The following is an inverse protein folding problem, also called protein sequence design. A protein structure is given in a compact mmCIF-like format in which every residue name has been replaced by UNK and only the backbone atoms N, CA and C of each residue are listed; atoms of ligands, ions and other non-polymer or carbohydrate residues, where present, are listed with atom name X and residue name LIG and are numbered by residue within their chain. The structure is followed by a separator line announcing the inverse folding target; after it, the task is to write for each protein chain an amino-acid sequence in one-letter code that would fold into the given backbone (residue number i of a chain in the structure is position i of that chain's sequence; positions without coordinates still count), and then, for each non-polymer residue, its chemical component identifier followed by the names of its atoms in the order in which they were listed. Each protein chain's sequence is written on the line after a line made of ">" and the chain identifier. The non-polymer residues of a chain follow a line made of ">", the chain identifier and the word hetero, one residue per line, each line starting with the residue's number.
data_IF_892636211469
#
_entry.id   IF_892636211469
#
_cell.length_a   1.000
_cell.length_b   1.000
_cell.length_c   1.000
_cell.angle_alpha   90.00
_cell.angle_beta   90.00
_cell.angle_gamma   90.00
#
_symmetry.space_group_name_H-M   'P 1'
#
loop_
_entity.id
_entity.type
_entity.pdbx_description
1 polymer ?
#
# COMPACT_ATOMS: atom_id res chain seq x y z
N UNK A 1 34.73 0.14 36.03
CA UNK A 1 33.87 0.08 34.92
C UNK A 1 33.21 1.11 34.18
N UNK A 2 33.64 0.67 32.87
CA UNK A 2 32.91 2.32 31.96
C UNK A 2 31.78 1.24 31.02
N UNK A 3 30.74 2.17 31.82
CA UNK A 3 29.58 1.99 31.28
C UNK A 3 29.71 2.98 30.13
N UNK A 4 29.91 2.02 28.84
CA UNK A 4 29.79 2.68 27.43
C UNK A 4 28.21 2.63 26.89
N UNK A 5 27.46 3.78 27.82
CA UNK A 5 26.07 4.02 27.23
C UNK A 5 26.31 4.03 25.57
N UNK A 6 25.99 3.41 24.87
CA UNK A 6 26.05 3.62 23.33
C UNK A 6 24.83 4.49 23.44
N UNK A 7 24.32 5.38 23.46
CA UNK A 7 23.80 6.83 23.09
C UNK A 7 23.75 6.60 21.71
N UNK A 8 22.83 6.49 21.02
CA UNK A 8 22.36 6.56 19.75
C UNK A 8 22.76 8.11 19.42
N UNK A 9 23.05 8.53 18.33
CA UNK A 9 23.03 9.60 17.94
C UNK A 9 21.45 10.29 17.50
N UNK A 10 21.42 11.65 17.71
CA UNK A 10 20.41 12.44 17.68
C UNK A 10 19.62 11.64 15.84
N UNK A 11 20.83 11.98 14.82
CA UNK A 11 20.15 11.42 13.31
C UNK A 11 19.84 9.83 13.26
N UNK A 12 20.43 8.88 14.15
CA UNK A 12 20.47 7.28 14.31
C UNK A 12 18.94 7.12 14.94
N UNK A 13 18.68 8.14 15.93
CA UNK A 13 17.39 7.42 16.29
C UNK A 13 16.24 8.68 15.66
N UNK A 14 16.61 9.15 14.53
CA UNK A 14 15.55 9.99 13.75
C UNK A 14 15.34 8.78 12.80
N UNK A 15 16.58 8.20 12.18
CA UNK A 15 16.37 7.10 10.88
C UNK A 15 15.57 6.22 11.48
N UNK A 16 15.78 5.62 12.61
CA UNK A 16 15.12 4.59 13.54
C UNK A 16 13.25 5.09 13.43
N UNK A 17 13.24 5.98 13.70
CA UNK A 17 11.92 6.83 13.78
C UNK A 17 11.15 6.29 12.88
N UNK A 18 11.93 6.93 11.74
CA UNK A 18 11.46 7.15 10.44
C UNK A 18 10.98 5.88 9.82
N UNK A 19 12.14 4.79 9.97
CA UNK A 19 12.03 3.70 8.77
C UNK A 19 11.05 2.45 10.24
N UNK A 20 11.05 2.85 11.20
CA UNK A 20 10.20 1.65 11.87
C UNK A 20 8.42 2.57 11.48
N UNK A 21 8.15 1.43 10.53
CA UNK A 21 6.23 1.42 10.29
C UNK A 21 5.30 0.01 10.45
N UNK A 22 4.23 0.71 11.71
CA UNK A 22 3.74 -0.05 12.69
C UNK A 22 2.38 -0.69 11.52
N UNK A 23 2.57 -1.84 11.09
CA UNK A 23 1.96 -2.94 10.28
C UNK A 23 0.33 -2.39 10.77
N UNK A 24 -0.19 -2.53 11.74
CA UNK A 24 -1.56 -2.45 12.34
C UNK A 24 -2.22 -1.24 11.57
N UNK A 25 -1.34 0.32 11.53
CA UNK A 25 -1.33 1.34 11.38
C UNK A 25 -1.84 1.50 9.70
N UNK A 26 -1.08 0.60 8.75
CA UNK A 26 -1.24 0.25 7.59
C UNK A 26 -2.07 -0.71 6.99
N UNK A 27 -2.90 -1.71 7.89
CA UNK A 27 -3.55 -2.30 7.88
C UNK A 27 -5.15 -1.82 8.15
N UNK A 28 -5.39 -0.87 8.94
CA UNK A 28 -6.12 0.30 9.24
C UNK A 28 -6.55 0.55 8.00
N UNK A 29 -5.38 0.96 6.61
CA UNK A 29 -6.27 1.47 5.44
C UNK A 29 -7.11 0.53 4.82
N UNK A 30 -7.28 -0.43 4.90
CA UNK A 30 -8.00 -1.56 4.61
C UNK A 30 -9.50 -1.98 5.36
N UNK A 31 -9.13 -2.03 6.51
CA UNK A 31 -10.44 -2.48 7.44
C UNK A 31 -11.55 -1.62 7.08
N UNK A 32 -11.57 -0.23 7.09
CA UNK A 32 -12.58 0.65 6.90
C UNK A 32 -13.70 0.29 5.95
N UNK A 33 -13.63 0.08 4.98
CA UNK A 33 -13.95 -0.75 3.66
C UNK A 33 -14.69 -2.00 3.70
N UNK A 34 -14.32 -2.86 4.37
CA UNK A 34 -15.02 -3.99 4.28
C UNK A 34 -15.84 -4.22 5.30
N UNK A 35 -16.15 -3.05 6.75
CA UNK A 35 -16.62 -2.80 7.80
C UNK A 35 -18.26 -2.61 6.93
N UNK A 36 -17.77 -1.38 6.22
CA UNK A 36 -18.91 -0.88 5.35
C UNK A 36 -19.50 -1.62 4.67
N UNK A 37 -18.86 -1.96 3.61
CA UNK A 37 -19.94 -3.37 3.24
C UNK A 37 -20.15 -4.62 3.45
N UNK A 38 -19.79 -4.82 4.89
CA UNK A 38 -20.35 -5.84 5.38
C UNK A 38 -21.63 -5.56 5.87
N UNK A 39 -21.92 -4.19 6.32
CA UNK A 39 -22.87 -3.75 7.23
C UNK A 39 -24.33 -3.46 6.20
N UNK A 40 -23.85 -3.35 4.59
CA UNK A 40 -24.76 -3.08 3.62
C UNK A 40 -25.19 -4.23 3.54
N UNK A 41 -24.49 -5.15 3.26
CA UNK A 41 -24.61 -6.63 2.54
C UNK A 41 -25.71 -7.03 3.81
N UNK A 42 -25.23 -6.88 4.77
CA UNK A 42 -26.43 -7.76 5.98
C UNK A 42 -27.58 -7.16 5.83
N UNK A 43 -27.64 -5.43 5.86
CA UNK A 43 -28.97 -4.71 5.83
C UNK A 43 -30.02 -5.03 4.34
N UNK A 44 -28.73 -5.33 3.72
CA UNK A 44 -29.52 -5.61 2.47
C UNK A 44 -30.46 -7.42 2.12
N UNK A 45 -29.35 -7.97 2.94
CA UNK A 45 -30.15 -9.58 3.42
C UNK A 45 -31.04 -9.59 4.10
N UNK A 46 -31.58 -8.70 4.84
CA UNK A 46 -32.52 -8.97 5.83
C UNK A 46 -33.45 -7.81 5.25
N UNK A 47 -33.31 -6.92 4.43
CA UNK A 47 -34.33 -6.04 3.72
C UNK A 47 -35.28 -6.95 2.51
N UNK A 48 -34.41 -7.68 1.89
CA UNK A 48 -35.07 -8.86 0.87
C UNK A 48 -35.66 -9.56 1.80
N UNK A 49 -35.13 -10.53 2.94
CA UNK A 49 -36.10 -11.58 3.51
C UNK A 49 -37.65 -10.64 3.73
N UNK A 50 -37.84 -9.55 4.17
CA UNK A 50 -38.62 -9.00 4.96
C UNK A 50 -39.78 -8.69 3.16
N UNK A 51 -38.94 -8.02 2.34
CA UNK A 51 -40.10 -7.49 0.76
C UNK A 51 -40.17 -9.49 0.40
N UNK A 52 -39.19 -10.40 0.89
CA UNK A 52 -39.92 -11.80 -0.09
C UNK A 52 -41.30 -11.72 0.60
N UNK A 53 -40.96 -12.10 2.03
CA UNK A 53 -42.11 -12.39 2.85
C UNK A 53 -43.39 -11.17 3.39
N UNK A 54 -43.21 -10.16 2.69
CA UNK A 54 -44.30 -9.41 2.71
C UNK A 54 -45.52 -9.91 2.00
N UNK A 55 -46.96 -9.86 2.00
CA UNK A 55 -48.12 -9.80 1.74
C UNK A 55 -48.49 -8.70 1.54
N UNK A 56 -47.97 -7.55 1.52
CA UNK A 56 -48.91 -5.96 0.93
C UNK A 56 -48.43 -5.94 -0.06
N UNK A 57 -47.11 -6.56 -1.09
CA UNK A 57 -46.44 -6.61 -2.29
C UNK A 57 -46.51 -7.44 -3.34
N UNK A 58 -47.29 -6.85 -4.62
CA UNK A 58 -47.39 -7.46 -5.25
C UNK A 58 -45.69 -8.11 -5.91
N UNK A 59 -46.11 -9.25 -6.80
CA UNK A 59 -44.73 -9.57 -7.07
C UNK A 59 -43.98 -9.10 -8.39
N UNK A 60 -44.10 -8.61 -8.75
CA UNK A 60 -43.99 -7.18 -9.65
C UNK A 60 -43.10 -5.66 -8.50
N UNK A 61 -43.50 -5.32 -7.63
CA UNK A 61 -43.57 -4.40 -7.04
C UNK A 61 -41.88 -5.29 -5.63
N UNK A 62 -41.99 -6.27 -5.60
CA UNK A 62 -40.86 -7.33 -4.83
C UNK A 62 -39.83 -7.31 -5.67
N UNK A 63 -40.12 -7.64 -6.90
CA UNK A 63 -38.83 -7.66 -8.38
C UNK A 63 -38.53 -6.29 -8.04
N UNK A 64 -38.69 -5.60 -7.85
CA UNK A 64 -38.59 -3.92 -8.27
C UNK A 64 -37.59 -3.53 -6.81
N UNK A 65 -38.12 -3.57 -6.14
CA UNK A 65 -37.19 -3.60 -4.54
C UNK A 65 -36.06 -4.29 -4.31
N UNK A 66 -36.45 -5.68 -5.09
CA UNK A 66 -34.95 -6.49 -4.98
C UNK A 66 -33.78 -6.24 -5.90
N UNK A 67 -34.38 -5.69 -6.91
CA UNK A 67 -33.56 -4.74 -7.93
C UNK A 67 -32.62 -3.48 -7.29
N UNK A 68 -33.51 -2.67 -6.46
CA UNK A 68 -32.97 -1.27 -5.99
C UNK A 68 -31.89 -2.31 -4.70
N UNK A 69 -32.23 -3.22 -4.42
CA UNK A 69 -31.23 -3.36 -2.80
C UNK A 69 -29.64 -4.37 -3.94
N UNK A 70 -29.95 -4.49 -4.71
CA UNK A 70 -29.03 -5.25 -5.58
C UNK A 70 -27.88 -4.35 -6.45
N UNK A 71 -28.58 -3.16 -6.57
CA UNK A 71 -27.64 -1.94 -7.46
C UNK A 71 -27.09 -1.64 -6.05
N UNK A 72 -27.60 -1.30 -4.90
CA UNK A 72 -26.82 -0.09 -3.78
C UNK A 72 -26.00 -1.75 -3.08
N UNK A 73 -25.90 -2.67 -3.14
CA UNK A 73 -24.89 -3.75 -2.72
C UNK A 73 -23.29 -3.84 -3.86
N UNK A 74 -24.42 -3.84 -5.60
CA UNK A 74 -23.23 -2.92 -6.47
C UNK A 74 -22.09 -1.80 -5.89
N UNK A 75 -22.79 -0.55 -5.33
CA UNK A 75 -22.47 0.43 -5.12
C UNK A 75 -21.51 0.20 -3.78
N UNK A 76 -21.55 -0.41 -2.93
CA UNK A 76 -20.98 -0.65 -2.06
C UNK A 76 -19.97 -1.35 -1.85
N UNK A 77 -19.78 -2.34 -2.99
CA UNK A 77 -18.28 -2.96 -3.59
C UNK A 77 -17.56 -2.38 -4.42
N UNK A 78 -18.25 -1.11 -5.14
CA UNK A 78 -17.18 -0.56 -5.65
C UNK A 78 -16.59 0.68 -5.20
N UNK A 79 -17.07 0.98 -4.37
CA UNK A 79 -16.68 1.93 -3.05
C UNK A 79 -15.47 1.33 -2.06
N UNK A 80 -15.96 -0.27 -1.97
CA UNK A 80 -15.04 -0.94 -1.28
C UNK A 80 -13.52 -1.23 -2.29
N UNK A 81 -14.12 -1.36 -3.41
CA UNK A 81 -12.77 -2.08 -4.73
C UNK A 81 -12.14 -0.69 -4.87
N UNK A 82 -12.31 0.56 -4.71
CA UNK A 82 -11.55 2.12 -4.56
C UNK A 82 -10.75 2.30 -3.42
N UNK A 83 -11.72 1.86 -2.35
CA UNK A 83 -11.10 1.77 -1.01
C UNK A 83 -9.55 1.12 -1.19
N UNK A 84 -9.39 0.18 -1.48
CA UNK A 84 -8.81 -1.15 -1.32
C UNK A 84 -7.97 -0.49 -1.99
N UNK A 85 -8.07 -0.04 -3.37
CA UNK A 85 -6.95 0.63 -5.06
C UNK A 85 -6.18 1.20 -3.95
N UNK A 86 -7.29 2.71 -3.06
CA UNK A 86 -6.31 3.61 -2.03
C UNK A 86 -5.55 3.52 -1.36
N UNK A 87 -6.04 2.47 -0.46
CA UNK A 87 -5.00 1.45 0.32
C UNK A 87 -3.44 1.06 -0.30
N UNK A 88 -3.61 0.95 -1.22
CA UNK A 88 -2.23 0.07 -1.83
C UNK A 88 -1.30 1.81 -2.51
N UNK A 89 -2.15 2.97 -2.93
CA UNK A 89 -1.35 4.05 -3.46
C UNK A 89 -0.97 4.45 -1.72
N UNK A 90 -1.54 4.64 -0.87
CA UNK A 90 -1.27 4.77 0.24
C UNK A 90 -0.17 4.05 0.97
N UNK A 91 -0.23 3.12 0.94
CA UNK A 91 1.31 1.95 1.28
C UNK A 91 2.68 2.69 0.62
N UNK A 92 2.55 3.09 -0.54
CA UNK A 92 3.47 3.29 -1.56
C UNK A 92 4.30 4.67 -1.38
N UNK A 93 2.75 5.59 -0.62
CA UNK A 93 2.87 6.95 -0.69
C UNK A 93 3.64 7.33 0.57
N UNK A 94 3.64 6.21 1.64
CA UNK A 94 4.17 6.02 2.88
C UNK A 94 5.42 5.95 2.98
N UNK A 95 5.69 5.06 2.15
CA UNK A 95 6.99 4.26 2.34
C UNK A 95 8.17 5.95 1.49
N UNK A 96 7.15 6.15 0.60
CA UNK A 96 8.16 7.50 -0.07
C UNK A 96 8.07 8.33 0.58
N UNK A 97 7.59 8.93 1.65
CA UNK A 97 7.65 9.99 2.37
C UNK A 97 8.54 9.60 3.51
N UNK A 98 8.80 8.32 4.08
CA UNK A 98 9.81 8.12 5.21
C UNK A 98 10.92 7.46 4.67
N UNK A 99 11.34 7.20 3.92
CA UNK A 99 12.42 6.98 2.92
C UNK A 99 13.14 8.89 2.93
N UNK A 100 12.17 9.19 2.29
CA UNK A 100 12.93 11.16 1.88
C UNK A 100 12.68 11.10 3.86
N UNK A 101 12.28 11.41 4.28
CA UNK A 101 12.43 11.90 5.65
C UNK A 101 13.56 11.03 6.20
N UNK A 102 13.73 10.19 6.46
CA UNK A 102 15.18 8.76 7.02
C UNK A 102 16.22 9.45 6.38
N UNK A 103 16.37 9.77 4.80
CA UNK A 103 17.25 10.43 4.20
C UNK A 103 17.76 11.50 4.82
N UNK A 104 16.62 12.36 4.57
CA UNK A 104 16.96 13.74 4.96
C UNK A 104 17.53 13.93 6.43
N UNK A 105 17.45 12.94 7.45
CA UNK A 105 17.87 13.16 8.86
C UNK A 105 18.83 12.62 8.76
N UNK A 106 19.37 11.55 7.98
CA UNK A 106 20.79 11.16 7.99
C UNK A 106 21.98 12.21 7.85
N UNK A 107 21.69 13.36 7.02
CA UNK A 107 22.53 14.32 6.56
C UNK A 107 23.11 13.48 5.69
N UNK A 108 23.61 12.37 4.91
CA UNK A 108 24.16 11.77 3.72
C UNK A 108 24.06 12.09 2.88
N UNK A 109 23.02 12.50 2.45
CA UNK A 109 22.73 12.92 1.54
C UNK A 109 22.02 14.83 1.35
N UNK A 110 21.97 15.74 -0.21
CA UNK A 110 22.06 16.90 -0.17
C UNK A 110 20.53 16.99 -0.21
N UNK A 111 19.85 17.95 0.49
CA UNK A 111 18.67 18.51 -0.30
C UNK A 111 17.92 17.85 -1.40
N UNK A 112 18.44 18.60 -2.24
CA UNK A 112 18.63 18.56 -3.57
C UNK A 112 18.13 17.37 -3.98
N UNK A 113 19.00 15.92 -4.02
CA UNK A 113 19.42 14.78 -4.00
C UNK A 113 18.21 13.73 -3.40
N UNK A 114 17.72 14.27 -2.19
CA UNK A 114 16.62 13.66 -1.78
C UNK A 114 15.17 14.10 -2.01
N UNK A 115 15.18 14.97 -2.82
CA UNK A 115 14.18 15.51 -3.63
C UNK A 115 13.72 14.68 -5.65
N UNK A 116 14.70 14.09 -5.48
CA UNK A 116 14.67 13.27 -6.35
C UNK A 116 14.65 11.67 -6.57
N UNK A 117 14.35 11.30 -5.36
CA UNK A 117 14.03 10.08 -4.91
C UNK A 117 12.86 9.56 -5.33
N UNK A 118 12.15 9.84 -5.89
CA UNK A 118 10.71 9.55 -6.29
C UNK A 118 11.48 9.10 -7.81
N UNK A 119 12.36 9.49 -8.28
CA UNK A 119 13.15 8.91 -9.71
C UNK A 119 13.75 7.24 -9.48
N UNK A 120 13.49 6.35 -10.00
CA UNK A 120 14.39 4.98 -9.82
C UNK A 120 15.79 4.98 -9.77
N UNK A 121 16.61 5.71 -11.08
CA UNK A 121 17.32 5.59 -11.74
C UNK A 121 18.15 6.67 -10.56
N UNK A 122 17.75 7.93 -10.11
CA UNK A 122 18.20 8.54 -8.98
C UNK A 122 18.14 8.16 -7.66
N UNK A 123 17.20 6.90 -6.76
CA UNK A 123 17.21 6.64 -5.99
C UNK A 123 18.41 5.59 -5.62
N UNK A 124 18.33 4.88 -6.87
CA UNK A 124 19.83 4.27 -6.96
C UNK A 124 21.05 4.58 -6.82
N UNK A 125 21.02 5.58 -8.01
CA UNK A 125 22.41 6.60 -8.05
C UNK A 125 22.69 7.05 -6.44
N UNK A 126 21.75 7.98 -6.03
CA UNK A 126 21.99 8.66 -4.57
C UNK A 126 22.68 7.39 -3.13
N UNK A 127 21.81 6.45 -3.31
CA UNK A 127 22.53 5.30 -2.49
C UNK A 127 23.45 4.98 -2.87
N UNK A 128 23.92 4.64 -4.02
CA UNK A 128 25.52 3.80 -4.38
C UNK A 128 26.38 4.66 -3.73
N UNK A 129 26.17 6.38 -4.05
CA UNK A 129 27.10 7.26 -3.73
C UNK A 129 27.22 7.44 -2.53
N UNK A 130 26.33 6.62 -1.46
CA UNK A 130 26.95 6.71 0.01
C UNK A 130 27.12 5.42 0.69
N UNK A 131 27.52 4.30 -0.45
CA UNK A 131 27.78 3.69 -0.57
C UNK A 131 26.87 2.19 0.35
N UNK A 132 26.00 2.62 -0.04
CA UNK A 132 24.15 1.61 0.29
C UNK A 132 23.95 1.04 -1.10
N UNK A 133 24.66 -0.46 -1.66
CA UNK A 133 23.66 -0.72 -2.99
C UNK A 133 22.55 -1.51 -2.71
N UNK A 134 21.05 -0.50 -3.27
CA UNK A 134 19.95 -0.85 -2.96
C UNK A 134 19.53 -2.34 -3.73
N UNK A 135 20.53 -2.55 -4.88
CA UNK A 135 19.71 -4.33 -4.91
C UNK A 135 20.17 -5.18 -3.99
N UNK A 136 21.01 -5.15 -3.23
CA UNK A 136 21.40 -5.88 -2.08
C UNK A 136 20.50 -5.79 -0.89
N UNK A 137 19.64 -4.86 -0.82
CA UNK A 137 19.09 -4.52 -0.05
C UNK A 137 17.83 -5.53 0.31
N UNK A 138 17.54 -6.39 1.36
CA UNK A 138 16.40 -7.42 1.40
C UNK A 138 15.03 -6.73 0.81
N UNK A 139 14.69 -7.14 -0.11
CA UNK A 139 12.85 -6.92 -0.23
C UNK A 139 12.52 -5.50 -0.87
N UNK A 140 14.01 -5.10 -1.67
CA UNK A 140 13.88 -4.10 -2.62
C UNK A 140 13.15 -4.30 -4.13
N UNK A 141 13.20 -5.49 -4.21
CA UNK A 141 12.24 -6.16 -5.76
C UNK A 141 10.79 -6.06 -5.47
N UNK A 142 10.40 -6.11 -4.65
CA UNK A 142 8.62 -5.95 -3.43
C UNK A 142 8.67 -4.58 -3.63
N UNK A 143 9.53 -3.15 -3.44
CA UNK A 143 9.15 -2.47 -2.97
C UNK A 143 8.93 -1.80 -4.52
N UNK A 144 9.97 -2.21 -5.74
CA UNK A 144 9.70 -1.72 -6.97
C UNK A 144 8.87 -2.58 -7.53
N UNK A 145 8.32 -3.43 -7.26
CA UNK A 145 7.00 -4.09 -7.70
C UNK A 145 5.74 -2.69 -7.35
N UNK A 146 6.08 -2.97 -6.25
CA UNK A 146 4.63 -2.08 -5.38
C UNK A 146 4.72 -0.49 -6.21
N UNK A 147 6.11 0.15 -6.43
CA UNK A 147 6.10 1.27 -7.06
C UNK A 147 5.46 0.97 -8.81
N UNK A 148 5.91 -0.23 -9.52
CA UNK A 148 5.07 -0.43 -10.36
C UNK A 148 3.58 -0.41 -10.35
N UNK A 149 3.33 -1.15 -9.60
CA UNK A 149 1.84 -1.37 -9.21
C UNK A 149 1.01 0.01 -9.54
N UNK A 150 1.45 1.10 -8.46
CA UNK A 150 0.98 2.11 -8.01
C UNK A 150 0.82 2.67 -9.29
N UNK A 151 1.99 2.83 -10.39
CA UNK A 151 2.16 3.89 -11.19
C UNK A 151 1.06 3.10 -12.22
N UNK A 152 0.93 1.63 -12.28
CA UNK A 152 -0.38 1.09 -13.57
C UNK A 152 -1.46 1.83 -12.45
N UNK A 153 -1.69 1.66 -11.32
CA UNK A 153 -3.21 2.25 -10.80
C UNK A 153 -3.64 3.58 -11.10
N UNK A 154 -1.99 4.57 -10.99
CA UNK A 154 -2.83 6.18 -11.61
C UNK A 154 -3.17 6.21 -12.36
N UNK A 155 -2.84 5.51 -13.89
CA UNK A 155 -2.74 5.57 -15.17
C UNK A 155 -3.80 4.99 -15.99
N UNK A 156 -3.66 4.10 -16.24
CA UNK A 156 -4.31 3.26 -16.92
C UNK A 156 -5.40 1.99 -15.78
N UNK A 157 -5.15 1.60 -14.84
CA UNK A 157 -5.48 0.44 -13.97
C UNK A 157 -5.35 -0.91 -14.32
N UNK A 158 -4.36 -1.00 -15.26
CA UNK A 158 -3.87 -2.39 -16.05
C UNK A 158 -2.67 -2.65 -15.86
N UNK A 159 -2.19 -3.49 -16.13
CA UNK A 159 -0.74 -4.37 -15.92
C UNK A 159 0.06 -3.59 -17.61
N UNK A 160 1.35 -2.88 -17.34
CA UNK A 160 2.02 -2.96 -18.16
C UNK A 160 3.37 -3.61 -18.02
N UNK A 161 3.80 -3.91 -19.11
CA UNK A 161 5.19 -4.92 -19.44
C UNK A 161 6.02 -4.67 -17.88
N UNK A 162 6.30 -3.46 -17.63
CA UNK A 162 7.34 -3.07 -16.53
C UNK A 162 7.05 -3.86 -14.98
N UNK A 163 5.91 -3.63 -14.80
CA UNK A 163 5.18 -4.34 -13.79
C UNK A 163 5.15 -5.99 -13.71
N UNK A 164 4.66 -6.71 -15.36
CA UNK A 164 5.22 -7.77 -15.73
C UNK A 164 6.24 -8.56 -15.56
N UNK A 165 7.10 -7.70 -15.84
CA UNK A 165 8.57 -7.86 -15.93
C UNK A 165 9.24 -8.36 -14.72
N UNK A 166 8.57 -7.58 -13.32
CA UNK A 166 8.80 -6.95 -12.12
C UNK A 166 8.46 -8.88 -11.23
N UNK A 167 7.37 -9.32 -11.61
CA UNK A 167 6.72 -10.31 -11.55
C UNK A 167 5.71 -11.23 -11.91
N UNK A 168 6.14 -11.63 -13.10
CA UNK A 168 5.54 -12.29 -14.00
C UNK A 168 4.77 -13.87 -13.49
N UNK A 169 4.32 -14.50 -12.52
CA UNK A 169 3.68 -15.03 -11.94
C UNK A 169 2.84 -14.35 -11.18
N UNK A 170 2.84 -13.12 -11.02
CA UNK A 170 1.30 -12.75 -10.19
C UNK A 170 0.69 -11.53 -11.65
N UNK A 171 1.34 -11.09 -12.32
CA UNK A 171 1.14 -9.51 -13.30
C UNK A 171 1.14 -10.07 -14.72
N UNK A 172 0.19 -10.24 -15.17
CA UNK A 172 0.00 -9.97 -16.77
C UNK A 172 -0.36 -8.93 -17.67
N UNK A 173 0.65 -8.34 -18.74
CA UNK A 173 0.46 -7.08 -19.55
C UNK A 173 -0.70 -7.21 -19.90
N UNK A 174 -1.74 -5.90 -20.08
CA UNK A 174 -2.69 -5.60 -20.75
C UNK A 174 -3.94 -6.57 -20.07
N UNK A 175 -4.03 -7.07 -18.44
CA UNK A 175 -4.98 -7.60 -17.44
C UNK A 175 -5.38 -6.27 -16.63
N UNK A 176 -6.47 -5.70 -16.38
CA UNK A 176 -7.22 -5.21 -15.49
C UNK A 176 -6.98 -5.34 -14.19
N UNK A 177 -6.12 -4.67 -13.07
CA UNK A 177 -6.10 -5.24 -11.82
C UNK A 177 -7.20 -4.90 -10.72
N UNK A 178 -7.75 -5.85 -10.39
CA UNK A 178 -8.24 -6.37 -9.78
C UNK A 178 -8.10 -6.84 -8.20
N UNK A 179 -9.02 -7.54 -7.19
CA UNK A 179 -8.33 -8.08 -6.47
C UNK A 179 -7.39 -7.35 -5.48
N UNK A 180 -7.10 -6.05 -4.78
CA UNK A 180 -6.42 -4.54 -4.31
C UNK A 180 -6.34 -5.32 -2.94
N UNK A 181 -7.48 -5.66 -2.39
CA UNK A 181 -7.14 -6.05 -0.87
C UNK A 181 -6.06 -7.12 -0.37
N UNK A 182 -6.12 -8.48 -1.41
CA UNK A 182 -5.11 -9.48 -1.66
C UNK A 182 -3.75 -8.71 -2.37
N UNK A 183 -3.45 -8.21 -3.08
CA UNK A 183 -2.35 -7.53 -3.30
C UNK A 183 -1.66 -6.68 -2.37
N UNK A 184 -2.62 -5.56 -2.07
CA UNK A 184 -2.42 -5.00 -0.35
C UNK A 184 -1.42 -5.85 0.30
N UNK A 185 -2.12 -6.73 0.90
CA UNK A 185 -1.73 -7.68 2.08
C UNK A 185 -0.64 -8.77 1.14
N UNK A 186 -0.20 -9.05 0.88
CA UNK A 186 0.88 -9.63 -0.01
C UNK A 186 2.25 -8.49 0.04
N UNK A 187 2.11 -7.60 -0.50
CA UNK A 187 3.12 -6.58 -0.32
C UNK A 187 3.58 -5.76 0.69
N UNK A 188 2.27 -5.65 2.00
CA UNK A 188 2.39 -5.13 2.59
C UNK A 188 3.59 -5.38 3.87
N UNK A 189 3.83 -6.51 4.35
CA UNK A 189 5.21 -6.88 5.29
C UNK A 189 6.44 -7.03 4.68
N UNK A 190 6.98 -7.27 3.37
CA UNK A 190 8.14 -7.09 2.54
C UNK A 190 7.87 -5.77 2.47
N UNK A 191 7.53 -4.68 2.17
CA UNK A 191 7.74 -3.07 2.10
C UNK A 191 8.36 -2.79 3.80
N UNK A 192 7.44 -2.90 4.04
CA UNK A 192 7.78 -2.56 5.57
C UNK A 192 9.41 -2.70 6.05
N UNK A 193 9.47 -4.14 5.77
CA UNK A 193 10.56 -5.15 5.83
C UNK A 193 11.87 -3.99 5.31
N UNK A 194 11.79 -3.68 3.66
CA UNK A 194 12.48 -3.22 3.03
C UNK A 194 13.15 -1.78 3.56
N UNK A 195 12.12 -1.09 4.24
CA UNK A 195 12.06 -0.13 4.81
C UNK A 195 13.22 -0.04 6.29
N UNK A 196 12.82 -0.47 7.09
CA UNK A 196 13.19 -1.32 7.96
C UNK A 196 15.07 -1.19 7.84
N UNK A 197 15.10 -2.57 6.41
CA UNK A 197 16.42 -2.88 6.16
C UNK A 197 17.25 -1.72 5.88
N UNK A 198 16.69 -1.00 5.21
CA UNK A 198 17.31 0.22 4.53
C UNK A 198 17.81 1.50 5.55
N UNK A 199 16.87 1.34 6.57
CA UNK A 199 16.75 2.52 7.66
C UNK A 199 18.31 1.52 8.28
N UNK A 200 18.84 0.76 9.17
CA UNK A 200 19.62 -0.48 9.03
C UNK A 200 20.91 0.18 8.16
N UNK A 201 21.15 0.13 6.53
CA UNK A 201 22.06 0.19 6.32
C UNK A 201 22.15 1.92 6.42
N UNK A 202 21.24 2.56 6.39
CA UNK A 202 21.40 4.32 6.30
C UNK A 202 22.16 5.04 7.50
N UNK A 203 22.06 4.01 8.46
CA UNK A 203 22.26 3.91 10.29
C UNK A 203 23.80 3.48 10.47
N UNK A 204 24.31 2.44 9.74
CA UNK A 204 25.33 1.78 9.53
C UNK A 204 26.36 2.60 8.84
N UNK A 205 26.20 3.78 8.40
CA UNK A 205 26.89 5.15 7.64
C UNK A 205 27.29 6.02 8.55
N UNK A 206 26.03 5.96 9.50
CA UNK A 206 26.60 7.34 10.72
C UNK A 206 26.87 7.24 11.83
#
# INVERSE_FOLDING_TARGET
>A
MSFTRNSLSLEKMQVLAFTHLDENVMMDLLAGSSVYTEHVNKKAMNDAKEIQDSDDLTEDEKHLQLDFLADDMNYAKEAQDLAEELAIIGLFKTLEIRIAKATKASKLLSNSKVKELYITDKFIEHFNSIGIDLNSVAYFTEYKELKLLNNCLKHSGEVNQSLEDANPTTWKKGVKITDFATHFRRLLQPNIMFLNNLGADIRSKL
#
